data_IF_562141952326
#
_entry.id   IF_562141952326
#
_cell.length_a   1.000
_cell.length_b   1.000
_cell.length_c   1.000
_cell.angle_alpha   90.00
_cell.angle_beta   90.00
_cell.angle_gamma   90.00
#
_symmetry.space_group_name_H-M   'P 1'
#
loop_
_entity.id
_entity.type
_entity.pdbx_description
1 polymer ?
#
# COMPACT_ATOMS: atom_id res chain seq x y z
N UNK A 1 -23.45 -3.01 51.88
CA UNK A 1 -23.33 -3.85 50.90
C UNK A 1 -23.77 -3.47 49.13
N UNK A 2 -22.52 -2.59 48.90
CA UNK A 2 -22.38 -2.00 47.98
C UNK A 2 -21.95 -2.55 46.82
N UNK A 3 -22.15 -3.45 46.41
CA UNK A 3 -22.32 -4.50 44.99
C UNK A 3 -21.24 -3.33 43.74
N UNK A 4 -20.20 -2.46 44.09
CA UNK A 4 -18.92 -2.10 42.81
C UNK A 4 -19.03 -3.04 41.86
N UNK A 5 -20.22 -3.68 41.35
CA UNK A 5 -19.46 -4.16 39.62
C UNK A 5 -19.52 -3.22 38.80
N UNK A 6 -18.39 -3.05 38.57
CA UNK A 6 -17.23 -2.67 37.58
C UNK A 6 -17.60 -3.04 36.66
N UNK A 7 -17.86 -3.14 35.33
CA UNK A 7 -18.07 -4.06 34.28
C UNK A 7 -16.44 -3.70 33.65
N UNK A 8 -16.07 -4.56 33.22
CA UNK A 8 -14.45 -4.15 32.71
C UNK A 8 -14.75 -3.11 31.50
N UNK A 9 -14.19 -1.96 31.48
CA UNK A 9 -14.51 -1.38 30.15
C UNK A 9 -14.15 -2.06 29.06
N UNK A 10 -14.50 -1.95 27.62
CA UNK A 10 -14.77 -2.95 27.07
C UNK A 10 -13.29 -2.94 26.30
N UNK A 11 -12.38 -4.19 26.09
CA UNK A 11 -10.83 -4.32 25.94
C UNK A 11 -11.00 -3.88 24.38
N UNK A 12 -10.81 -3.24 23.85
CA UNK A 12 -11.05 -2.99 22.25
C UNK A 12 -10.65 -2.08 21.79
N UNK A 13 -10.14 -1.21 21.18
CA UNK A 13 -9.59 -0.34 20.57
C UNK A 13 -8.25 0.15 21.22
N UNK A 14 -7.48 0.27 20.96
CA UNK A 14 -6.03 0.58 21.50
C UNK A 14 -6.17 1.92 20.11
N UNK A 15 -6.30 3.03 20.78
CA UNK A 15 -5.98 4.24 19.87
C UNK A 15 -4.48 4.02 19.22
N UNK A 16 -4.07 3.49 18.03
CA UNK A 16 -2.56 3.33 17.77
C UNK A 16 -2.13 4.92 17.15
N UNK A 17 -0.90 5.12 17.82
CA UNK A 17 -0.14 6.07 16.63
C UNK A 17 -0.53 6.31 15.53
N UNK A 18 -0.16 7.39 14.36
CA UNK A 18 -0.60 7.30 13.34
C UNK A 18 0.48 6.83 12.21
N UNK A 19 1.85 7.02 12.92
CA UNK A 19 2.80 6.05 11.74
C UNK A 19 2.44 4.59 12.27
N UNK A 20 2.51 4.30 13.30
CA UNK A 20 1.99 2.44 13.47
C UNK A 20 1.06 2.21 12.73
N UNK A 21 -0.26 2.96 12.50
CA UNK A 21 -0.84 2.71 11.73
C UNK A 21 -0.60 2.69 10.22
N UNK A 22 -0.07 3.68 10.09
CA UNK A 22 0.98 3.42 8.25
C UNK A 22 1.58 2.03 8.63
N UNK A 23 2.43 2.24 9.49
CA UNK A 23 3.44 0.58 8.92
C UNK A 23 2.61 -0.31 8.74
N UNK A 24 1.23 -0.57 9.60
CA UNK A 24 0.25 -1.75 9.39
C UNK A 24 -0.04 -2.08 8.31
N UNK A 25 -0.69 -0.63 7.57
CA UNK A 25 -1.17 -0.54 5.83
C UNK A 25 0.06 -1.04 5.45
N UNK A 26 0.78 -0.53 5.78
CA UNK A 26 2.44 -0.89 4.25
C UNK A 26 2.87 -2.29 4.68
N UNK A 27 2.72 -2.93 5.46
CA UNK A 27 2.49 -4.70 5.73
C UNK A 27 2.07 -5.36 5.28
N UNK A 28 0.49 -4.67 5.30
CA UNK A 28 -0.74 -5.46 4.62
C UNK A 28 -0.36 -5.14 3.24
N UNK A 29 0.02 -4.05 2.53
CA UNK A 29 0.39 -3.48 1.23
C UNK A 29 1.45 -4.65 0.71
N UNK A 30 2.18 -4.89 1.28
CA UNK A 30 3.65 -6.15 1.38
C UNK A 30 3.22 -7.10 1.13
N UNK A 31 2.07 -8.04 1.79
CA UNK A 31 2.03 -9.26 2.30
C UNK A 31 0.92 -9.40 0.79
N UNK A 32 -0.02 -8.23 0.60
CA UNK A 32 -0.48 -8.57 -0.90
C UNK A 32 0.21 -8.28 -2.22
N UNK A 33 0.88 -7.44 -2.13
CA UNK A 33 1.96 -7.51 -3.50
C UNK A 33 2.82 -9.09 -3.38
N UNK A 34 3.18 -9.77 -2.32
CA UNK A 34 4.03 -10.86 -2.51
C UNK A 34 3.12 -11.74 -3.08
N UNK A 35 1.49 -11.91 -2.22
CA UNK A 35 1.09 -13.13 -2.81
C UNK A 35 0.76 -12.61 -4.35
N UNK A 36 0.63 -11.68 -5.05
CA UNK A 36 0.20 -11.87 -5.82
C UNK A 36 1.34 -11.97 -6.72
N UNK A 37 2.43 -11.36 -6.75
CA UNK A 37 4.08 -11.84 -7.02
C UNK A 37 4.02 -13.57 -7.23
N UNK A 38 3.25 -14.52 -6.27
CA UNK A 38 3.56 -15.60 -6.24
C UNK A 38 2.15 -16.33 -7.32
N UNK A 39 1.41 -15.73 -6.97
CA UNK A 39 0.36 -15.97 -8.12
C UNK A 39 0.47 -15.91 -9.32
N UNK A 40 1.52 -14.70 -9.95
CA UNK A 40 1.80 -14.39 -11.37
C UNK A 40 3.37 -15.34 -11.81
N UNK A 41 3.94 -15.77 -11.12
CA UNK A 41 4.81 -16.42 -11.57
C UNK A 41 4.67 -17.86 -11.87
N UNK A 42 3.12 -18.27 -10.88
CA UNK A 42 2.75 -19.59 -11.40
C UNK A 42 1.53 -19.46 -12.47
N UNK A 43 1.33 -18.58 -12.64
CA UNK A 43 0.61 -18.78 -14.15
C UNK A 43 1.47 -18.41 -15.28
N UNK A 44 2.75 -18.02 -14.86
CA UNK A 44 3.44 -18.05 -16.53
C UNK A 44 3.96 -18.88 -16.64
N UNK A 45 3.97 -20.43 -15.42
CA UNK A 45 5.00 -21.59 -16.09
C UNK A 45 3.71 -22.50 -16.06
N UNK A 46 3.08 -21.95 -17.00
CA UNK A 46 1.26 -23.59 -17.07
C UNK A 46 2.09 -24.35 -18.50
N UNK A 47 2.36 -25.36 -18.38
CA UNK A 47 3.00 -26.16 -19.17
C UNK A 47 1.75 -26.92 -20.42
N UNK A 48 1.08 -26.23 -20.60
CA UNK A 48 0.10 -26.12 -21.61
C UNK A 48 0.55 -25.22 -23.04
N UNK A 49 0.69 -26.01 -23.78
CA UNK A 49 1.52 -25.04 -24.97
C UNK A 49 -0.04 -24.51 -26.02
N UNK A 50 -0.86 -24.00 -25.16
CA UNK A 50 -1.99 -22.77 -25.53
C UNK A 50 -1.41 -21.83 -25.01
N UNK A 51 -1.32 -20.46 -25.72
CA UNK A 51 -0.52 -19.13 -25.06
C UNK A 51 -1.32 -18.86 -23.99
N UNK A 52 -0.96 -18.51 -22.51
CA UNK A 52 -1.40 -18.29 -21.36
C UNK A 52 -2.40 -17.17 -21.04
N UNK A 53 -3.60 -17.69 -20.75
CA UNK A 53 -4.63 -16.06 -20.46
C UNK A 53 -4.60 -15.87 -18.84
N UNK A 54 -4.54 -14.67 -18.90
CA UNK A 54 -4.33 -14.06 -17.11
C UNK A 54 -5.96 -14.55 -16.71
N UNK A 55 -5.94 -15.74 -15.64
CA UNK A 55 -7.11 -15.90 -14.92
C UNK A 55 -7.94 -14.85 -14.35
N UNK A 56 -9.64 -15.25 -14.55
CA UNK A 56 -10.35 -13.97 -14.05
C UNK A 56 -10.18 -14.02 -12.42
N UNK A 57 -9.56 -14.63 -11.97
CA UNK A 57 -9.81 -14.58 -10.35
C UNK A 57 -8.26 -13.39 -10.28
N UNK A 58 -7.34 -14.06 -10.55
CA UNK A 58 -5.71 -13.50 -10.61
C UNK A 58 -6.03 -11.77 -11.30
N UNK A 59 -6.97 -11.43 -12.43
CA UNK A 59 -6.92 -10.36 -12.73
C UNK A 59 -7.93 -9.54 -11.76
N UNK A 60 -9.02 -10.11 -11.13
CA UNK A 60 -9.27 -9.15 -10.08
C UNK A 60 -8.16 -8.64 -8.96
N UNK A 61 -7.30 -9.60 -8.74
CA UNK A 61 -6.66 -9.33 -7.69
C UNK A 61 -5.70 -8.18 -8.11
N UNK A 62 -5.22 -8.19 -9.17
CA UNK A 62 -4.34 -7.23 -9.73
C UNK A 62 -4.86 -5.85 -9.64
N UNK A 63 -6.18 -6.28 -10.08
CA UNK A 63 -6.93 -4.62 -10.28
C UNK A 63 -7.52 -4.09 -8.54
N UNK A 64 -7.46 -5.06 -7.88
CA UNK A 64 -7.74 -4.68 -6.40
C UNK A 64 -6.58 -4.10 -5.78
N UNK A 65 -5.71 -4.37 -6.14
CA UNK A 65 -4.10 -4.45 -5.57
C UNK A 65 -4.12 -2.82 -5.83
N UNK A 66 -4.47 -2.54 -7.16
CA UNK A 66 -4.19 -1.17 -7.83
C UNK A 66 -4.92 -0.19 -7.31
N UNK A 67 -6.10 -0.20 -7.38
CA UNK A 67 -7.11 0.09 -6.39
C UNK A 67 -6.33 0.51 -5.18
N UNK A 68 -6.66 -0.16 -4.29
CA UNK A 68 -5.96 -0.38 -2.85
C UNK A 68 -4.74 1.14 -2.64
N UNK A 69 -3.75 0.17 -3.39
CA UNK A 69 -2.24 1.08 -3.46
C UNK A 69 -2.76 2.71 -4.09
N UNK A 70 -3.30 2.67 -5.36
CA UNK A 70 -3.55 4.33 -5.22
C UNK A 70 -4.52 4.75 -4.68
N UNK A 71 -5.58 4.48 -3.96
CA UNK A 71 -6.36 4.97 -2.82
C UNK A 71 -5.49 5.10 -1.69
N UNK A 72 -4.62 4.80 -1.28
CA UNK A 72 -3.71 5.24 -0.31
C UNK A 72 -2.87 6.30 -0.21
N UNK A 73 -2.30 6.08 -1.41
CA UNK A 73 -1.25 7.48 -2.58
C UNK A 73 -2.38 8.63 -2.32
N UNK A 74 -3.14 8.63 -2.83
CA UNK A 74 -4.22 9.50 -3.18
C UNK A 74 -4.80 10.42 -1.56
N UNK A 75 -5.01 9.78 -1.16
CA UNK A 75 -5.39 9.95 0.49
C UNK A 75 -4.32 10.75 1.71
N UNK A 76 -3.04 9.94 1.25
CA UNK A 76 -1.52 10.76 1.79
C UNK A 76 -1.44 11.83 1.13
N UNK A 77 -1.13 11.82 -0.07
CA UNK A 77 -1.52 13.30 -0.94
C UNK A 77 -2.17 14.55 -0.83
N UNK A 78 -3.68 14.05 -0.39
CA UNK A 78 -4.50 14.62 0.29
C UNK A 78 -4.97 15.58 1.46
N UNK A 79 -4.42 14.29 2.47
CA UNK A 79 -4.79 14.58 3.75
C UNK A 79 -3.01 14.99 4.59
N UNK A 80 -2.51 13.66 4.45
CA UNK A 80 -1.36 13.67 5.79
C UNK A 80 -0.10 14.20 5.08
N UNK A 81 0.36 14.47 4.16
CA UNK A 81 1.71 15.10 3.96
C UNK A 81 1.17 16.30 3.55
N UNK A 82 -0.31 16.86 3.47
CA UNK A 82 -0.14 18.71 3.75
C UNK A 82 -0.38 18.92 5.06
N UNK A 83 -1.01 17.68 5.89
CA UNK A 83 -1.00 17.78 7.63
C UNK A 83 0.38 18.17 7.92
N UNK A 84 1.27 16.87 7.67
CA UNK A 84 2.92 17.15 8.01
C UNK A 84 3.53 17.85 7.58
N UNK A 85 3.52 18.50 6.46
CA UNK A 85 3.86 20.36 5.98
C UNK A 85 3.48 21.48 6.52
N UNK A 86 2.44 21.16 7.66
CA UNK A 86 2.07 22.27 8.30
C UNK A 86 2.64 22.34 9.54
N UNK A 87 2.97 21.16 10.21
CA UNK A 87 3.48 20.85 11.46
C UNK A 87 4.76 20.39 11.69
N UNK A 88 5.46 20.65 10.43
CA UNK A 88 6.86 20.17 10.40
C UNK A 88 7.38 20.40 9.21
N UNK A 89 7.45 22.07 9.05
CA UNK A 89 7.94 22.47 7.41
C UNK A 89 9.61 21.81 7.09
N UNK A 90 10.31 21.59 7.89
CA UNK A 90 11.73 21.00 7.72
C UNK A 90 11.12 19.94 6.84
N UNK A 91 10.07 18.90 6.64
CA UNK A 91 10.19 18.01 6.23
C UNK A 91 9.56 18.12 4.23
N UNK A 92 9.70 19.16 4.37
CA UNK A 92 9.33 19.74 2.99
C UNK A 92 9.91 19.07 1.88
N UNK A 93 11.31 18.76 1.88
CA UNK A 93 12.40 17.99 0.66
C UNK A 93 11.50 16.55 1.20
N UNK A 94 11.48 15.83 1.96
CA UNK A 94 11.19 14.54 1.77
C UNK A 94 9.47 14.68 0.98
N UNK A 95 8.53 15.19 1.79
CA UNK A 95 7.24 14.84 1.28
C UNK A 95 6.79 15.51 -0.27
N UNK A 96 8.27 16.26 -0.87
CA UNK A 96 7.62 16.60 -2.45
C UNK A 96 8.39 15.49 -3.03
N UNK A 97 9.26 14.77 -2.61
CA UNK A 97 10.06 13.72 -3.01
C UNK A 97 8.91 12.12 -3.04
N UNK A 98 8.19 12.13 -1.79
CA UNK A 98 7.31 11.38 -1.36
C UNK A 98 5.74 11.55 -2.69
N UNK A 99 6.13 12.82 -2.79
CA UNK A 99 4.81 12.96 -3.82
C UNK A 99 5.05 12.54 -5.17
N UNK A 100 6.43 13.18 -6.07
CA UNK A 100 6.91 12.63 -6.78
C UNK A 100 6.95 10.75 -6.95
N UNK A 101 7.65 10.15 -6.21
CA UNK A 101 7.43 8.57 -6.23
C UNK A 101 6.05 7.82 -6.43
N UNK A 102 4.78 9.07 -5.34
CA UNK A 102 3.26 8.69 -5.85
C UNK A 102 2.75 8.60 -7.08
N UNK A 103 3.38 9.67 -8.05
CA UNK A 103 3.34 10.16 -9.42
C UNK A 103 3.64 8.60 -10.35
N UNK A 104 5.12 8.51 -9.66
CA UNK A 104 5.98 7.12 -10.80
C UNK A 104 4.93 5.95 -10.17
N UNK A 105 4.25 5.52 -9.18
CA UNK A 105 3.54 4.38 -8.58
C UNK A 105 2.21 4.33 -9.86
N UNK A 106 1.72 5.86 -9.49
CA UNK A 106 0.43 5.58 -10.08
C UNK A 106 0.53 5.03 -11.80
N UNK A 107 1.71 6.08 -12.58
CA UNK A 107 1.72 5.61 -13.97
C UNK A 107 1.95 4.34 -13.57
N UNK A 108 2.65 3.00 -13.11
CA UNK A 108 3.04 1.78 -13.19
C UNK A 108 1.40 1.25 -12.89
N UNK A 109 0.82 1.43 -12.12
CA UNK A 109 -0.30 0.92 -11.64
C UNK A 109 -1.55 1.06 -13.06
N UNK A 110 -1.19 2.38 -13.75
CA UNK A 110 -2.02 2.39 -15.07
C UNK A 110 -1.48 1.70 -15.97
N UNK A 111 -0.75 1.42 -16.05
CA UNK A 111 0.27 0.04 -17.07
C UNK A 111 -0.20 -1.02 -16.78
N UNK A 112 -0.26 -1.51 -15.41
CA UNK A 112 -0.83 -2.92 -15.06
C UNK A 112 -1.80 -3.06 -15.67
N UNK A 113 -2.92 -2.04 -15.14
CA UNK A 113 -4.10 -1.93 -15.59
C UNK A 113 -4.22 -2.30 -16.96
N UNK A 114 -3.51 -1.66 -17.96
CA UNK A 114 -3.65 -1.73 -19.23
C UNK A 114 -3.30 -3.06 -19.72
N UNK A 115 -2.12 -3.90 -19.01
CA UNK A 115 -1.63 -5.10 -19.22
C UNK A 115 -3.26 -6.08 -18.87
N UNK A 116 -3.59 -6.20 -17.80
CA UNK A 116 -4.48 -6.94 -17.21
C UNK A 116 -5.41 -7.44 -18.59
N UNK A 117 -5.66 -5.99 -18.82
CA UNK A 117 -6.99 -5.87 -20.13
C UNK A 117 -6.64 -6.91 -21.39
N UNK A 118 -5.32 -7.06 -21.24
CA UNK A 118 -4.51 -7.36 -22.68
C UNK A 118 -4.65 -8.76 -22.18
N UNK A 119 -4.59 -9.15 -20.90
CA UNK A 119 -4.69 -10.35 -20.52
C UNK A 119 -3.66 -11.53 -20.98
N UNK A 120 -2.58 -11.44 -20.99
CA UNK A 120 -0.78 -11.72 -20.55
C UNK A 120 0.05 -11.64 -19.54
N UNK A 121 -0.25 -12.99 -19.17
CA UNK A 121 0.09 -13.66 -17.74
C UNK A 121 1.67 -12.38 -17.78
N UNK A 122 2.56 -12.95 -19.11
CA UNK A 122 4.12 -12.56 -18.41
C UNK A 122 4.12 -10.65 -18.45
N UNK A 123 3.29 -10.34 -19.47
CA UNK A 123 3.47 -9.08 -19.23
C UNK A 123 3.24 -8.24 -18.29
N UNK A 124 1.82 -8.97 -17.58
CA UNK A 124 1.47 -8.34 -16.22
C UNK A 124 2.15 -8.58 -15.24
N UNK A 125 2.72 -9.94 -15.23
CA UNK A 125 4.17 -9.92 -13.88
C UNK A 125 4.84 -9.69 -14.54
N UNK A 126 5.77 -8.89 -15.10
CA UNK A 126 7.25 -8.21 -15.78
C UNK A 126 7.08 -7.32 -15.22
N UNK A 127 5.80 -6.25 -15.04
CA UNK A 127 5.68 -5.06 -14.87
C UNK A 127 5.36 -4.77 -13.52
N UNK A 128 4.42 -6.15 -12.42
CA UNK A 128 4.23 -5.92 -11.27
C UNK A 128 5.73 -6.42 -10.86
N UNK A 129 6.58 -7.08 -11.26
CA UNK A 129 8.17 -7.37 -10.77
C UNK A 129 8.85 -5.70 -10.67
N UNK A 130 8.47 -5.07 -11.48
CA UNK A 130 9.17 -3.87 -11.71
C UNK A 130 8.37 -3.10 -10.53
N UNK A 131 7.22 -2.87 -10.49
CA UNK A 131 6.68 -2.39 -9.44
C UNK A 131 6.79 -3.03 -8.02
N UNK A 132 7.39 -3.88 -7.58
CA UNK A 132 7.81 -4.30 -6.42
C UNK A 132 9.07 -3.58 -5.94
N UNK A 133 9.57 -3.43 -6.77
CA UNK A 133 11.02 -3.12 -6.15
C UNK A 133 11.01 -1.07 -6.01
N UNK A 134 9.90 -0.68 -6.59
CA UNK A 134 9.71 0.76 -6.68
C UNK A 134 8.71 0.82 -5.38
N UNK A 135 7.75 0.27 -5.18
CA UNK A 135 6.64 0.16 -3.93
C UNK A 135 7.67 -0.08 -3.19
N UNK A 136 8.64 -1.45 -2.63
CA UNK A 136 9.48 -1.40 -1.42
C UNK A 136 10.53 -0.03 -0.93
N UNK A 137 11.30 -0.17 -1.84
CA UNK A 137 12.04 0.85 -1.96
C UNK A 137 11.42 2.43 -1.07
N UNK A 138 10.07 3.33 -1.77
CA UNK A 138 9.02 3.68 -1.34
C UNK A 138 8.58 3.62 -0.24
N UNK A 139 8.05 2.80 0.21
CA UNK A 139 7.90 2.41 1.58
C UNK A 139 8.52 2.13 2.46
N UNK A 140 9.75 1.91 2.79
CA UNK A 140 10.71 1.72 2.84
C UNK A 140 11.57 3.57 3.95
N UNK A 141 11.56 4.04 2.69
CA UNK A 141 12.00 5.54 2.57
C UNK A 141 10.82 6.22 3.08
N UNK A 142 9.63 6.02 3.18
CA UNK A 142 7.99 6.60 3.61
C UNK A 142 8.41 6.81 5.61
N UNK A 143 8.51 5.26 5.49
CA UNK A 143 8.38 4.85 7.14
C UNK A 143 9.88 5.35 7.80
N UNK A 144 10.74 5.16 7.43
CA UNK A 144 12.14 5.98 7.43
C UNK A 144 12.03 7.37 8.00
N UNK A 145 11.43 8.31 7.68
CA UNK A 145 11.56 9.73 7.02
C UNK A 145 10.24 10.13 7.72
N UNK A 146 9.22 9.66 7.69
CA UNK A 146 7.84 10.61 8.61
C UNK A 146 6.90 9.77 9.73
N UNK A 147 7.58 8.13 9.54
CA UNK A 147 6.96 7.65 11.29
C UNK A 147 6.67 8.72 12.23
N UNK A 148 7.81 8.71 12.99
CA UNK A 148 8.22 9.64 14.32
C UNK A 148 7.42 10.60 14.21
N UNK A 149 7.54 11.65 12.77
CA UNK A 149 6.70 12.68 13.23
C UNK A 149 5.45 12.48 12.80
N UNK A 150 4.73 11.18 12.39
CA UNK A 150 3.37 10.79 12.64
C UNK A 150 3.31 10.65 13.80
N UNK A 151 3.72 10.16 14.50
CA UNK A 151 3.16 9.82 16.08
C UNK A 151 3.53 10.74 16.97
N UNK A 152 3.85 11.51 16.69
CA UNK A 152 4.50 12.86 17.65
C UNK A 152 3.22 13.41 17.94
N UNK A 153 1.64 13.44 16.70
CA UNK A 153 0.49 13.68 16.73
C UNK A 153 -0.05 13.31 18.09
N UNK A 154 0.28 11.77 19.44
CA UNK A 154 -0.68 11.21 19.45
C UNK A 154 -1.44 10.13 18.69
N UNK A 155 -2.12 9.35 19.98
CA UNK A 155 -2.49 8.34 19.59
C UNK A 155 -3.86 9.01 18.06
N UNK A 156 -4.28 8.92 17.59
CA UNK A 156 -5.83 9.15 16.87
C UNK A 156 -5.99 8.14 15.70
N UNK A 157 -7.32 8.32 15.29
CA UNK A 157 -7.73 7.54 14.45
C UNK A 157 -8.01 8.13 12.63
N UNK A 158 -6.92 7.30 12.19
CA UNK A 158 -6.96 7.59 10.64
C UNK A 158 -8.48 7.20 10.46
#
# INVERSE_FOLDING_TARGET
MNDDTTAPAPQGQRIEALGDQLVKIHDMLRGELAALRGDLAAAGDSPSGTAPTLEQQLRKKCLSFCEFLHGHHTAEDGRLLPGLARSHPDLAPVLERLTREHSVISRALDRIQELVEGGDPVLVRDEVERLAGEVEAHLDYEERQIVDALNSYGPVTL
#
